data_IF_439101840019
#
_entry.id   IF_439101840019
#
_cell.length_a   1.000
_cell.length_b   1.000
_cell.length_c   1.000
_cell.angle_alpha   90.00
_cell.angle_beta   90.00
_cell.angle_gamma   90.00
#
_symmetry.space_group_name_H-M   'P 1'
#
loop_
_entity.id
_entity.type
_entity.pdbx_description
1 polymer ?
#
# COMPACT_ATOMS: atom_id res chain seq x y z
N UNK A 1 2.00 22.95 39.38
CA UNK A 1 3.95 21.83 39.92
C UNK A 1 3.82 20.59 38.27
N UNK A 2 3.96 21.07 36.96
CA UNK A 2 4.53 20.15 36.16
C UNK A 2 3.64 18.63 36.18
N UNK A 3 3.03 18.78 34.80
CA UNK A 3 2.86 17.67 34.13
C UNK A 3 3.69 16.34 34.45
N UNK A 4 2.70 14.81 34.05
CA UNK A 4 3.29 13.89 33.26
C UNK A 4 1.77 13.57 32.61
N UNK A 5 1.36 13.43 31.09
CA UNK A 5 2.66 12.94 29.96
C UNK A 5 1.54 12.01 29.12
N UNK A 6 0.36 12.52 28.48
CA UNK A 6 -0.63 11.93 27.79
C UNK A 6 -0.05 11.77 26.51
N UNK A 7 0.91 10.00 26.12
CA UNK A 7 1.41 9.37 25.11
C UNK A 7 0.71 9.12 24.14
N UNK A 8 -0.51 10.43 23.63
CA UNK A 8 -0.86 10.58 22.47
C UNK A 8 0.16 10.26 21.43
N UNK A 9 0.24 9.13 20.75
CA UNK A 9 1.04 8.42 19.17
C UNK A 9 -0.10 8.18 18.35
N UNK A 10 -1.59 8.98 18.16
CA UNK A 10 -2.15 8.94 17.23
C UNK A 10 -1.26 9.24 15.90
N UNK A 11 -0.89 8.05 14.95
CA UNK A 11 -0.55 7.73 13.63
C UNK A 11 -2.15 7.60 12.99
N UNK A 12 -3.39 8.30 13.51
CA UNK A 12 -4.53 8.26 12.92
C UNK A 12 -4.44 8.53 11.14
N UNK A 13 -4.62 7.81 10.18
CA UNK A 13 -4.36 8.21 8.73
C UNK A 13 -5.06 9.79 8.61
N UNK A 14 -4.47 10.44 8.53
CA UNK A 14 -5.30 12.14 7.92
C UNK A 14 -6.55 12.00 7.36
N UNK A 15 -7.25 11.88 7.97
CA UNK A 15 -8.43 12.13 6.47
C UNK A 15 -8.17 13.32 5.74
N UNK A 16 -7.42 13.16 4.77
CA UNK A 16 -8.13 14.09 3.43
C UNK A 16 -9.19 13.39 2.77
N UNK A 17 -10.37 14.10 3.24
CA UNK A 17 -11.50 14.50 2.29
C UNK A 17 -11.50 13.72 1.41
N UNK A 18 -12.43 12.21 1.26
CA UNK A 18 -12.99 11.20 -0.08
C UNK A 18 -13.56 12.02 -0.76
N UNK A 19 -13.16 12.85 -1.59
CA UNK A 19 -14.16 13.45 -2.31
C UNK A 19 -14.79 11.89 -3.16
N UNK A 20 -15.81 11.88 -3.06
CA UNK A 20 -16.76 10.81 -3.72
C UNK A 20 -16.29 10.82 -4.65
N UNK A 21 -15.96 8.91 -4.87
CA UNK A 21 -15.87 8.15 -5.87
C UNK A 21 -16.43 8.63 -7.25
N UNK A 22 -16.46 9.31 -7.76
CA UNK A 22 -16.50 10.13 -9.55
C UNK A 22 -15.33 10.78 -10.10
N UNK A 23 -15.40 10.66 -11.24
CA UNK A 23 -14.97 11.24 -11.66
C UNK A 23 -13.15 11.51 -11.45
N UNK A 24 -12.46 10.44 -12.29
CA UNK A 24 -11.64 10.08 -13.41
C UNK A 24 -10.95 9.00 -13.48
N UNK A 25 -10.60 8.26 -14.17
CA UNK A 25 -10.58 7.14 -15.17
C UNK A 25 -9.21 7.05 -15.22
N UNK A 26 -8.22 6.89 -13.73
CA UNK A 26 -7.02 6.16 -13.91
C UNK A 26 -6.82 6.49 -12.11
N UNK A 27 -6.26 5.33 -12.15
CA UNK A 27 -5.52 4.39 -10.64
C UNK A 27 -6.32 4.75 -9.41
N UNK A 28 -7.36 5.53 -9.27
CA UNK A 28 -8.19 6.29 -8.10
C UNK A 28 -9.40 5.20 -7.65
N UNK A 29 -9.47 4.34 -8.43
CA UNK A 29 -10.66 3.24 -8.37
C UNK A 29 -9.87 2.15 -7.88
N UNK A 30 -9.18 1.93 -7.75
CA UNK A 30 -8.48 0.54 -7.40
C UNK A 30 -8.59 0.16 -6.07
N UNK A 31 -8.77 -0.93 -5.91
CA UNK A 31 -9.88 -1.71 -4.26
C UNK A 31 -8.48 -2.11 -3.77
N UNK A 32 -8.02 -1.66 -2.61
CA UNK A 32 -6.71 -2.00 -1.76
C UNK A 32 -6.90 -3.51 -1.27
N UNK A 33 -8.05 -4.15 -1.16
CA UNK A 33 -7.92 -5.40 -0.99
C UNK A 33 -7.53 -6.30 -2.13
N UNK A 34 -7.85 -5.97 -3.40
CA UNK A 34 -6.96 -6.79 -4.11
C UNK A 34 -6.08 -6.74 -4.55
N UNK A 35 -5.13 -5.61 -4.28
CA UNK A 35 -3.74 -5.25 -4.08
C UNK A 35 -3.05 -6.33 -3.16
N UNK A 36 -3.67 -6.14 -1.84
CA UNK A 36 -3.71 -7.17 -0.75
C UNK A 36 -3.52 -8.43 -1.06
N UNK A 37 -4.03 -8.58 -1.78
CA UNK A 37 -4.55 -9.96 -2.20
C UNK A 37 -3.29 -10.60 -2.81
N UNK A 38 -2.56 -9.85 -3.64
CA UNK A 38 -1.48 -10.45 -4.36
C UNK A 38 0.01 -10.37 -3.49
N UNK A 39 -0.21 -9.21 -2.41
CA UNK A 39 1.06 -9.00 -1.58
C UNK A 39 1.40 -10.42 -1.10
N UNK A 40 2.76 -10.89 -0.65
CA UNK A 40 2.98 -11.58 0.26
C UNK A 40 2.42 -11.81 1.83
N UNK A 41 1.62 -10.89 2.19
CA UNK A 41 1.02 -10.82 3.64
C UNK A 41 2.35 -11.27 4.52
N UNK A 42 3.29 -10.98 4.60
CA UNK A 42 4.79 -11.35 5.90
C UNK A 42 4.65 -10.34 6.72
N UNK A 43 3.98 -8.74 6.08
CA UNK A 43 4.22 -7.95 7.24
C UNK A 43 5.64 -7.49 7.86
N UNK A 44 6.65 -7.86 7.06
CA UNK A 44 7.79 -7.86 7.32
C UNK A 44 8.64 -6.61 7.11
N UNK A 45 7.90 -5.00 7.42
CA UNK A 45 8.41 -3.80 7.46
C UNK A 45 9.71 -4.03 6.33
N UNK A 46 10.11 -4.34 5.62
CA UNK A 46 11.66 -4.16 4.47
C UNK A 46 11.24 -3.08 3.61
N UNK A 47 9.63 -2.96 3.38
CA UNK A 47 8.96 -1.15 2.72
C UNK A 47 9.01 -0.05 3.32
N UNK A 48 8.92 -0.46 4.93
CA UNK A 48 9.02 0.81 5.35
C UNK A 48 7.34 0.86 6.35
N UNK A 49 6.69 0.04 5.79
CA UNK A 49 5.14 0.41 6.11
C UNK A 49 5.27 -1.12 7.10
N UNK A 50 4.10 -0.42 8.25
CA UNK A 50 3.84 -1.56 9.10
C UNK A 50 3.11 -2.47 8.82
N UNK A 51 2.51 -2.60 7.65
CA UNK A 51 1.46 -3.71 7.08
C UNK A 51 1.71 -3.70 5.77
N UNK A 52 1.17 -5.37 5.38
CA UNK A 52 1.00 -5.35 3.65
C UNK A 52 -0.40 -4.68 3.19
N UNK A 53 -1.25 -4.57 4.31
CA UNK A 53 -1.97 -3.55 3.74
C UNK A 53 -2.16 -2.65 4.10
N UNK A 54 -1.61 -1.55 5.09
CA UNK A 54 -0.82 -0.25 4.60
C UNK A 54 -0.06 0.12 3.45
N UNK A 55 0.98 -0.71 3.06
CA UNK A 55 1.62 -0.70 1.85
C UNK A 55 0.69 -1.09 0.14
N UNK A 56 -0.52 -1.32 0.38
CA UNK A 56 -1.54 -1.66 -0.46
C UNK A 56 -2.17 -0.36 -0.69
N UNK A 57 -2.49 0.13 -0.21
CA UNK A 57 -2.83 1.56 0.13
C UNK A 57 -1.96 2.72 -0.26
N UNK A 58 -1.13 2.76 0.11
CA UNK A 58 0.33 3.72 -0.23
C UNK A 58 0.54 3.26 -1.94
N UNK A 59 0.81 2.10 -2.22
CA UNK A 59 0.54 1.50 -3.60
C UNK A 59 -0.20 2.19 -4.72
N UNK A 60 -1.64 2.29 -4.21
CA UNK A 60 -2.22 2.88 -4.82
C UNK A 60 -2.90 4.04 -4.68
N UNK A 61 -2.30 4.84 -3.98
CA UNK A 61 -1.94 6.49 -4.01
C UNK A 61 -0.49 6.90 -4.76
N UNK A 62 0.31 6.46 -4.76
CA UNK A 62 1.42 6.52 -5.71
C UNK A 62 2.38 7.36 -4.47
N UNK A 63 2.18 6.81 -3.24
CA UNK A 63 3.30 7.17 -2.11
C UNK A 63 4.94 6.07 -2.05
N UNK A 64 3.76 4.80 -2.51
CA UNK A 64 4.75 3.32 -2.85
C UNK A 64 5.03 3.04 -4.12
N UNK A 65 6.12 2.62 -4.30
CA UNK A 65 6.41 1.48 -5.91
C UNK A 65 6.27 0.25 -5.43
N UNK A 66 5.66 -0.91 -6.18
CA UNK A 66 5.89 -2.06 -6.42
C UNK A 66 7.68 -2.36 -5.98
N UNK A 67 8.62 -2.09 -6.54
CA UNK A 67 10.00 -2.68 -6.23
C UNK A 67 10.23 -2.38 -4.81
N UNK A 68 9.23 -1.35 -3.91
CA UNK A 68 9.75 -1.29 -2.48
C UNK A 68 9.32 -2.41 -1.71
N UNK A 69 8.51 -3.70 -2.31
CA UNK A 69 8.40 -5.14 -1.90
C UNK A 69 9.52 -6.04 -1.96
N UNK A 70 10.47 -5.45 -0.89
CA UNK A 70 11.51 -6.71 -1.68
C UNK A 70 10.97 -8.33 -1.56
N UNK A 71 10.23 -8.72 -0.40
CA UNK A 71 10.07 -10.69 -1.23
C UNK A 71 9.00 -10.67 -2.08
N UNK A 72 8.34 -9.63 -2.58
CA UNK A 72 7.37 -9.45 -3.74
C UNK A 72 8.76 -10.14 -5.20
N UNK A 73 9.04 -9.26 -5.07
CA UNK A 73 10.59 -8.66 -6.34
C UNK A 73 11.18 -9.84 -5.94
N UNK A 74 12.29 -10.14 -5.14
CA UNK A 74 13.52 -11.01 -4.84
C UNK A 74 12.70 -12.51 -4.93
N UNK A 75 11.73 -12.83 -4.26
CA UNK A 75 11.40 -14.56 -3.91
C UNK A 75 10.74 -15.02 -5.30
N UNK A 76 11.26 -16.20 -5.93
CA UNK A 76 10.44 -16.62 -7.24
C UNK A 76 9.48 -17.25 -7.29
N UNK A 77 9.12 -17.79 -6.16
CA UNK A 77 7.95 -18.23 -5.36
C UNK A 77 6.20 -17.01 -6.16
N UNK A 78 7.09 -15.92 -5.62
CA UNK A 78 5.57 -14.51 -6.08
C UNK A 78 5.59 -13.87 -7.42
N UNK A 79 6.50 -14.67 -8.10
CA UNK A 79 6.87 -13.72 -9.55
C UNK A 79 5.03 -13.93 -10.28
N UNK A 80 4.28 -14.51 -10.37
CA UNK A 80 2.88 -14.84 -10.60
C UNK A 80 2.31 -13.40 -9.95
N UNK A 81 2.55 -13.00 -8.85
CA UNK A 81 1.69 -12.27 -8.10
C UNK A 81 2.12 -10.59 -9.01
N UNK A 82 3.59 -10.86 -8.50
CA UNK A 82 4.20 -9.40 -9.31
C UNK A 82 4.10 -9.20 -10.71
N UNK A 83 3.72 -10.11 -11.74
CA UNK A 83 3.29 -9.98 -12.67
C UNK A 83 2.01 -9.35 -13.03
N UNK A 84 1.12 -9.79 -11.92
CA UNK A 84 -0.37 -9.04 -12.32
C UNK A 84 -0.14 -7.94 -11.60
N UNK A 85 0.75 -7.44 -10.43
CA UNK A 85 0.63 -6.19 -9.68
C UNK A 85 0.95 -5.85 -11.16
N UNK A 86 2.15 -6.02 -11.63
CA UNK A 86 2.82 -4.65 -12.70
C UNK A 86 1.59 -4.56 -13.34
N UNK A 87 1.27 -5.48 -14.38
CA UNK A 87 -0.02 -4.94 -15.52
C UNK A 87 -1.14 -4.47 -14.66
N UNK A 88 -1.66 -4.46 -13.88
CA UNK A 88 -2.24 -3.90 -12.41
C UNK A 88 -1.35 -2.23 -12.84
N UNK A 89 -0.96 -1.77 -12.38
CA UNK A 89 0.13 -0.77 -12.16
C UNK A 89 0.42 0.12 -13.53
N UNK A 90 0.73 -0.73 -14.32
CA UNK A 90 1.20 -0.33 -15.92
C UNK A 90 0.93 -1.08 -16.75
N UNK A 91 -0.72 -0.96 -17.13
CA UNK A 91 -1.42 -1.52 -18.16
C UNK A 91 -0.72 -1.37 -19.48
N UNK A 92 0.39 -0.74 -19.70
CA UNK A 92 0.75 -0.71 -21.09
C UNK A 92 2.30 -0.92 -21.30
N UNK A 93 2.43 -1.89 -20.56
CA UNK A 93 3.88 -3.11 -20.24
C UNK A 93 3.62 -4.54 -20.57
#
# INVERSE_FOLDING_TARGET
MKSRGNHENSAGYPGKRVKTYKENQGKDGLNPNIVYNYLPKLNCGKCEEKSCFTFAIKLISGEKKLSGCKPLIEEEKYRKNREFLEKLFNPLL
#
